data_IF_539246591143
#
_entry.id   IF_539246591143
#
_cell.length_a   1.000
_cell.length_b   1.000
_cell.length_c   1.000
_cell.angle_alpha   90.00
_cell.angle_beta   90.00
_cell.angle_gamma   90.00
#
_symmetry.space_group_name_H-M   'P 1'
#
loop_
_entity.id
_entity.type
_entity.pdbx_description
1 polymer ?
#
# COMPACT_ATOMS: atom_id res chain seq x y z
N UNK A 1 -20.12 19.33 2.28
CA UNK A 1 -21.01 20.32 1.43
C UNK A 1 -21.06 21.84 1.75
N UNK A 2 -20.93 22.18 2.94
CA UNK A 2 -21.17 23.92 3.31
C UNK A 2 -19.59 24.13 3.05
N UNK A 3 -18.43 23.16 3.63
CA UNK A 3 -17.53 23.70 2.92
C UNK A 3 -17.07 24.17 1.78
N UNK A 4 -17.53 23.07 0.73
CA UNK A 4 -17.10 23.09 -0.39
C UNK A 4 -18.38 24.59 -1.25
N UNK A 5 -19.34 24.84 -0.39
CA UNK A 5 -19.66 25.88 -1.18
C UNK A 5 -19.02 27.67 -0.50
N UNK A 6 -18.66 27.27 0.66
CA UNK A 6 -17.76 28.57 1.32
C UNK A 6 -16.18 28.55 0.42
N UNK A 7 -15.53 27.51 -0.05
CA UNK A 7 -14.55 27.44 -0.82
C UNK A 7 -14.69 28.08 -2.55
N UNK A 8 -15.77 27.42 -2.94
CA UNK A 8 -16.25 28.33 -4.28
C UNK A 8 -16.68 29.96 -4.57
N UNK A 9 -17.52 30.23 -2.77
CA UNK A 9 -17.18 31.51 -3.08
C UNK A 9 -16.04 31.98 -3.00
N UNK A 10 -15.13 31.95 -1.62
CA UNK A 10 -13.62 32.24 -1.62
C UNK A 10 -12.88 32.50 -3.39
N UNK A 11 -13.06 31.17 -4.16
CA UNK A 11 -12.56 30.86 -5.12
C UNK A 11 -13.17 32.52 -5.85
N UNK A 12 -14.56 32.41 -5.97
CA UNK A 12 -14.73 33.74 -6.78
C UNK A 12 -14.50 35.42 -6.21
N UNK A 13 -14.76 35.40 -4.74
CA UNK A 13 -13.79 36.61 -4.10
C UNK A 13 -13.16 36.91 -4.46
N UNK A 14 -11.71 36.11 -4.76
CA UNK A 14 -10.31 35.98 -4.47
C UNK A 14 -10.06 36.44 -6.55
N UNK A 15 -11.64 36.34 -7.12
CA UNK A 15 -10.66 36.17 -8.68
C UNK A 15 -10.35 35.08 -9.26
N UNK A 16 -9.66 34.10 -8.95
CA UNK A 16 -9.19 32.82 -9.36
C UNK A 16 -10.31 32.44 -10.57
N UNK A 17 -9.25 32.22 -11.60
CA UNK A 17 -10.09 31.39 -13.09
C UNK A 17 -9.67 30.13 -13.32
N UNK A 18 -9.20 29.43 -12.05
CA UNK A 18 -9.24 28.01 -11.66
C UNK A 18 -8.45 27.33 -10.83
N UNK A 19 -8.48 26.14 -10.47
CA UNK A 19 -7.65 25.27 -9.52
C UNK A 19 -6.88 24.55 -9.76
N UNK A 20 -5.31 24.38 -9.15
CA UNK A 20 -4.77 23.04 -10.08
C UNK A 20 -4.56 22.08 -8.57
N UNK A 21 -5.01 21.12 -8.63
CA UNK A 21 -4.53 20.43 -7.12
C UNK A 21 -3.91 19.03 -7.39
N UNK A 22 -2.79 19.27 -6.78
CA UNK A 22 -1.90 17.75 -6.86
C UNK A 22 -1.89 17.27 -5.47
N UNK A 23 -2.62 15.63 -5.63
CA UNK A 23 -3.27 15.05 -4.57
C UNK A 23 -3.85 13.48 -4.88
N UNK A 24 -4.35 12.39 -4.18
CA UNK A 24 -4.64 11.62 -4.80
C UNK A 24 -6.67 11.63 -5.32
N UNK A 25 -6.79 10.65 -4.71
CA UNK A 25 -8.95 9.74 -4.84
C UNK A 25 -9.18 10.99 -3.85
N UNK A 26 -9.13 11.18 -2.80
CA UNK A 26 -10.05 12.09 -1.77
C UNK A 26 -9.84 13.64 -2.51
N UNK A 27 -8.50 14.29 -2.64
CA UNK A 27 -8.66 15.51 -3.31
C UNK A 27 -9.69 15.68 -4.33
N UNK A 28 -9.13 14.46 -5.59
CA UNK A 28 -9.88 14.54 -6.76
C UNK A 28 -11.17 14.34 -6.45
N UNK A 29 -11.71 13.87 -5.88
CA UNK A 29 -13.47 13.63 -5.47
C UNK A 29 -13.91 15.17 -4.84
N UNK A 30 -12.93 16.13 -4.17
CA UNK A 30 -13.12 17.39 -3.81
C UNK A 30 -13.28 18.34 -4.96
N UNK A 31 -12.46 18.13 -5.90
CA UNK A 31 -12.02 18.57 -7.17
C UNK A 31 -13.19 17.98 -7.82
N UNK A 32 -14.17 17.66 -7.94
CA UNK A 32 -15.18 17.34 -8.74
C UNK A 32 -16.48 17.88 -8.29
N UNK A 33 -16.53 18.00 -6.81
CA UNK A 33 -17.74 18.60 -6.30
C UNK A 33 -17.54 20.38 -6.38
N UNK A 34 -15.74 21.00 -6.36
CA UNK A 34 -15.92 22.11 -6.96
C UNK A 34 -16.37 22.56 -8.55
N UNK A 35 -15.75 21.66 -9.09
CA UNK A 35 -16.26 21.92 -10.83
C UNK A 35 -17.58 22.09 -10.95
N UNK A 36 -18.50 21.35 -9.91
CA UNK A 36 -19.99 21.66 -10.07
C UNK A 36 -20.80 22.44 -9.67
N UNK A 37 -19.83 23.47 -8.67
CA UNK A 37 -20.01 25.25 -7.96
C UNK A 37 -19.44 25.85 -9.18
N UNK A 38 -19.20 25.65 -10.36
CA UNK A 38 -18.56 26.37 -11.67
C UNK A 38 -17.23 26.94 -11.20
N UNK A 39 -16.45 26.15 -10.71
CA UNK A 39 -14.95 26.56 -10.74
C UNK A 39 -14.18 25.23 -11.78
N UNK A 40 -13.33 26.19 -12.50
CA UNK A 40 -12.54 25.60 -13.16
C UNK A 40 -11.13 24.77 -12.73
N UNK A 41 -11.10 23.40 -13.04
CA UNK A 41 -10.29 22.88 -11.56
C UNK A 41 -9.29 21.75 -12.83
N UNK A 42 -7.98 21.73 -12.11
CA UNK A 42 -7.55 20.51 -13.09
C UNK A 42 -6.81 19.84 -12.08
N UNK A 43 -6.50 18.46 -12.03
CA UNK A 43 -6.24 17.22 -10.71
C UNK A 43 -4.92 16.96 -11.81
N UNK A 44 -3.67 17.03 -10.59
CA UNK A 44 -2.31 16.08 -10.81
C UNK A 44 -2.07 15.09 -10.16
N UNK A 45 -2.37 13.83 -10.40
CA UNK A 45 -2.04 12.62 -9.87
C UNK A 45 -0.92 12.25 -9.02
N UNK A 46 -1.35 12.81 -7.83
CA UNK A 46 0.08 12.42 -6.63
C UNK A 46 -0.51 11.52 -5.17
N UNK A 47 0.16 10.58 -5.55
CA UNK A 47 -0.67 9.59 -3.75
C UNK A 47 0.49 8.20 -4.23
N UNK A 48 0.79 7.13 -3.10
CA UNK A 48 1.03 6.12 -3.10
C UNK A 48 0.66 5.17 -3.34
N UNK A 49 -0.66 5.15 -2.93
CA UNK A 49 -1.13 4.32 -3.53
C UNK A 49 -1.39 3.93 -4.85
N UNK A 50 -0.90 4.76 -6.03
CA UNK A 50 -1.14 4.58 -7.20
C UNK A 50 -2.89 3.68 -7.90
N UNK A 51 -3.75 4.64 -7.48
CA UNK A 51 -4.98 4.08 -7.28
C UNK A 51 -6.04 5.11 -7.96
N UNK A 52 -4.99 5.92 -9.53
CA UNK A 52 -6.00 6.75 -9.79
C UNK A 52 -5.88 6.19 -10.79
N UNK A 53 -7.66 6.30 -11.91
CA UNK A 53 -7.49 5.68 -12.54
C UNK A 53 -7.15 6.38 -14.10
N UNK A 54 -6.82 6.53 -15.26
CA UNK A 54 -6.27 6.83 -16.82
C UNK A 54 -4.53 7.63 -16.05
N UNK A 55 -4.07 6.87 -15.04
CA UNK A 55 -2.89 7.13 -15.16
C UNK A 55 -2.07 6.04 -14.58
N UNK A 56 -0.64 6.14 -15.56
CA UNK A 56 -0.27 4.36 -15.30
C UNK A 56 0.98 4.63 -14.01
N UNK A 57 1.46 5.45 -13.57
CA UNK A 57 2.46 6.17 -12.75
C UNK A 57 1.71 7.51 -11.65
N UNK A 58 1.43 7.42 -10.66
CA UNK A 58 0.89 8.36 -9.26
C UNK A 58 2.40 9.16 -9.29
N UNK A 59 2.30 10.21 -9.03
CA UNK A 59 3.52 10.89 -8.54
C UNK A 59 3.53 10.76 -6.87
N UNK A 60 4.65 10.52 -6.24
CA UNK A 60 5.51 9.74 -5.64
C UNK A 60 5.08 8.11 -5.20
N UNK A 61 4.35 7.62 -6.01
CA UNK A 61 4.73 6.16 -5.90
C UNK A 61 5.60 5.16 -5.87
N UNK A 62 6.69 5.47 -6.95
CA UNK A 62 7.92 5.06 -7.17
C UNK A 62 9.22 5.50 -6.14
N UNK A 63 8.85 6.79 -5.56
CA UNK A 63 9.51 7.17 -4.36
C UNK A 63 9.46 6.14 -3.57
N UNK A 64 7.93 5.84 -2.96
CA UNK A 64 7.83 5.02 -1.97
C UNK A 64 7.91 3.81 -1.95
N UNK A 65 7.75 3.10 -3.45
CA UNK A 65 8.18 1.71 -3.52
C UNK A 65 9.68 1.67 -3.29
N UNK A 66 10.66 2.60 -3.62
CA UNK A 66 11.82 2.48 -3.60
C UNK A 66 12.74 2.67 -2.10
N UNK A 67 11.94 3.71 -1.13
CA UNK A 67 12.02 3.57 -0.30
C UNK A 67 11.25 2.48 0.94
N UNK A 68 10.76 1.29 0.34
CA UNK A 68 10.13 0.33 1.24
C UNK A 68 10.99 -0.81 0.61
N UNK A 69 11.48 -1.05 -0.42
CA UNK A 69 12.34 -2.05 -1.14
C UNK A 69 13.34 -1.84 0.02
N UNK A 70 14.40 -0.55 0.04
CA UNK A 70 15.58 -0.42 0.60
C UNK A 70 15.39 -0.75 2.36
N UNK A 71 14.17 -0.37 2.86
CA UNK A 71 13.78 -0.56 4.35
C UNK A 71 13.53 -1.97 4.46
N UNK A 72 12.82 -3.04 3.15
CA UNK A 72 13.30 -4.30 3.61
C UNK A 72 14.26 -5.16 3.51
N UNK A 73 14.72 -4.55 2.52
CA UNK A 73 16.56 -5.01 2.08
C UNK A 73 17.34 -4.92 3.71
N UNK A 74 17.64 -3.76 4.34
CA UNK A 74 17.77 -3.94 5.27
C UNK A 74 17.32 -5.27 6.60
N UNK A 75 15.79 -5.05 6.79
CA UNK A 75 15.52 -6.12 7.66
C UNK A 75 15.73 -7.48 6.88
N UNK A 76 15.81 -7.94 5.81
CA UNK A 76 16.30 -9.14 5.26
C UNK A 76 17.65 -9.78 5.59
N UNK A 77 18.57 -8.54 5.82
CA UNK A 77 19.28 -8.77 6.55
C UNK A 77 19.71 -9.42 7.77
N UNK A 78 19.18 -9.05 8.34
CA UNK A 78 18.44 -9.38 10.15
C UNK A 78 17.85 -10.72 9.94
N UNK A 79 17.11 -10.64 9.19
CA UNK A 79 16.30 -12.12 9.43
C UNK A 79 16.91 -12.96 9.21
N UNK A 80 17.57 -13.35 7.38
CA UNK A 80 18.59 -14.20 7.19
C UNK A 80 19.83 -14.49 8.44
N UNK A 81 20.25 -14.08 9.22
CA UNK A 81 20.74 -14.07 9.83
C UNK A 81 20.15 -14.79 11.12
N UNK A 82 19.40 -14.69 11.48
CA UNK A 82 18.42 -15.44 12.25
C UNK A 82 17.31 -16.06 12.17
N UNK A 83 17.48 -16.74 11.11
CA UNK A 83 16.70 -17.75 10.19
C UNK A 83 14.72 -17.57 10.83
N UNK A 84 14.71 -16.10 10.99
CA UNK A 84 13.10 -15.81 11.65
C UNK A 84 11.82 -15.66 10.18
N UNK A 85 10.60 -15.25 10.30
CA UNK A 85 9.63 -15.00 10.18
C UNK A 85 9.67 -13.79 9.98
N UNK A 86 9.17 -12.48 9.00
CA UNK A 86 8.93 -11.55 9.35
C UNK A 86 8.01 -11.28 8.39
N UNK A 87 6.72 -10.20 8.58
CA UNK A 87 5.57 -9.88 8.60
C UNK A 87 5.49 -8.65 8.11
N UNK A 88 5.66 -7.45 7.27
CA UNK A 88 5.62 -5.99 6.61
C UNK A 88 4.34 -6.01 6.15
N UNK A 89 3.70 -4.71 7.27
CA UNK A 89 2.46 -4.18 6.34
C UNK A 89 3.10 -2.79 5.44
N UNK A 90 2.52 -2.57 4.42
CA UNK A 90 3.21 -1.53 3.01
C UNK A 90 1.70 -0.90 3.46
N UNK A 91 1.58 0.27 3.29
CA UNK A 91 0.23 1.31 2.81
C UNK A 91 -0.05 1.37 1.12
N UNK A 92 -0.97 1.47 1.26
CA UNK A 92 -1.87 1.29 -0.48
C UNK A 92 -3.13 1.63 -0.68
N UNK A 93 -3.61 2.01 0.98
CA UNK A 93 -5.04 2.02 1.48
C UNK A 93 -6.06 0.52 0.87
N UNK A 94 -7.13 1.11 -0.08
CA UNK A 94 -7.50 -0.04 -0.92
C UNK A 94 -6.74 -0.80 -1.94
N UNK A 95 -5.36 -0.60 -2.59
CA UNK A 95 -5.00 -1.44 -3.65
C UNK A 95 -3.55 -1.62 -3.24
N UNK A 96 -3.61 -2.74 -3.71
CA UNK A 96 -2.09 -3.92 -3.39
C UNK A 96 -0.75 -3.48 -4.08
N UNK A 97 -0.77 -2.40 -5.12
CA UNK A 97 0.12 -2.14 -6.42
C UNK A 97 1.39 -1.56 -5.35
N UNK A 98 1.60 -1.22 -4.25
CA UNK A 98 2.85 -1.37 -3.45
C UNK A 98 3.46 -2.60 -3.34
N UNK A 99 2.49 -3.08 -2.31
CA UNK A 99 2.66 -4.42 -1.68
C UNK A 99 3.51 -5.08 -2.66
N UNK A 100 2.68 -5.22 -3.97
CA UNK A 100 2.99 -6.41 -5.21
C UNK A 100 4.60 -5.80 -5.49
N UNK A 101 4.94 -4.85 -5.71
CA UNK A 101 5.97 -4.26 -5.95
C UNK A 101 7.53 -4.58 -5.84
N UNK A 102 6.68 -4.01 -4.33
CA UNK A 102 7.64 -4.34 -3.43
C UNK A 102 7.92 -6.24 -2.80
N UNK A 103 6.96 -6.76 -2.72
CA UNK A 103 7.45 -7.97 -2.37
C UNK A 103 8.03 -8.95 -3.69
N UNK A 104 7.90 -8.45 -4.61
CA UNK A 104 8.62 -9.12 -6.15
C UNK A 104 10.13 -8.50 -6.23
N UNK A 105 9.96 -7.33 -6.32
CA UNK A 105 11.43 -6.90 -6.13
C UNK A 105 12.31 -7.43 -4.92
N UNK A 106 11.64 -7.65 -3.75
CA UNK A 106 12.57 -8.33 -2.73
C UNK A 106 12.77 -9.12 -2.24
N UNK A 107 11.88 -10.34 -3.66
CA UNK A 107 11.76 -11.80 -3.12
C UNK A 107 11.09 -12.22 -2.27
N UNK A 108 9.93 -11.68 -1.84
CA UNK A 108 9.30 -12.46 -0.50
C UNK A 108 8.30 -13.82 -0.68
N UNK A 109 8.25 -14.25 0.38
CA UNK A 109 7.86 -15.60 0.49
C UNK A 109 6.62 -16.04 0.23
N UNK A 110 5.61 -14.88 0.45
CA UNK A 110 3.96 -14.43 0.36
C UNK A 110 3.98 -13.06 0.17
N UNK A 111 2.84 -12.33 -0.66
CA UNK A 111 2.52 -11.05 -0.80
C UNK A 111 1.06 -11.12 -0.59
N UNK A 112 0.26 -10.32 -0.14
CA UNK A 112 -1.20 -10.02 0.59
C UNK A 112 -1.51 -8.89 -0.09
N UNK A 113 -2.62 -8.92 -0.98
CA UNK A 113 -2.92 -7.98 -1.55
C UNK A 113 -4.51 -8.06 -1.59
N UNK A 114 -5.27 -6.31 -1.21
CA UNK A 114 -6.61 -6.47 -0.86
C UNK A 114 -7.43 -7.42 -2.85
N UNK A 115 -6.78 -7.22 -3.57
CA UNK A 115 -7.67 -7.55 -5.17
C UNK A 115 -7.70 -8.93 -5.11
N UNK A 116 -7.13 -9.56 -4.29
CA UNK A 116 -7.72 -10.99 -4.41
C UNK A 116 -8.22 -11.68 -2.84
N UNK A 117 -9.14 -12.46 -3.07
CA UNK A 117 -9.87 -12.85 -1.72
C UNK A 117 -8.59 -13.52 -0.85
N UNK A 118 -8.19 -13.71 -0.02
CA UNK A 118 -7.28 -14.02 1.25
C UNK A 118 -7.94 -15.04 2.17
N UNK A 119 -7.04 -16.14 1.74
CA UNK A 119 -7.16 -17.35 2.47
C UNK A 119 -5.64 -18.08 3.23
N UNK A 120 -5.94 -17.45 4.26
CA UNK A 120 -4.49 -17.75 5.27
C UNK A 120 -3.63 -19.44 5.17
N UNK A 121 -4.16 -20.34 5.23
CA UNK A 121 -3.89 -21.57 4.97
C UNK A 121 -3.20 -21.54 3.43
N UNK A 122 -3.86 -21.22 2.49
CA UNK A 122 -3.02 -21.65 1.12
C UNK A 122 -2.05 -20.20 0.62
N UNK A 123 -2.35 -18.89 1.55
CA UNK A 123 -1.93 -18.07 0.60
C UNK A 123 -0.46 -17.38 1.71
N UNK A 124 -0.31 -18.24 3.13
CA UNK A 124 0.24 -18.34 3.54
C UNK A 124 1.49 -19.59 4.28
N UNK A 125 0.40 -20.36 4.74
CA UNK A 125 1.48 -21.43 5.22
C UNK A 125 1.34 -22.19 4.14
N UNK A 126 1.24 -23.05 3.13
CA UNK A 126 1.66 -23.66 2.36
C UNK A 126 2.55 -22.72 1.41
N UNK A 127 2.75 -21.29 1.63
CA UNK A 127 3.65 -20.73 1.13
C UNK A 127 5.21 -20.99 1.75
N UNK A 128 4.70 -20.60 3.32
CA UNK A 128 5.68 -21.00 3.99
C UNK A 128 6.75 -22.29 4.05
N UNK A 129 5.25 -23.52 3.77
CA UNK A 129 5.69 -24.79 3.83
C UNK A 129 6.74 -25.30 2.49
N UNK A 130 5.95 -24.58 1.34
CA UNK A 130 6.92 -24.97 0.45
C UNK A 130 8.30 -24.55 0.54
N UNK A 131 8.41 -22.96 0.43
CA UNK A 131 9.60 -22.41 1.05
C UNK A 131 10.51 -23.21 1.94
N UNK A 132 10.19 -23.89 2.63
CA UNK A 132 10.88 -24.88 3.73
C UNK A 132 11.54 -26.00 3.38
N UNK A 133 10.53 -26.68 2.20
CA UNK A 133 11.30 -27.59 1.31
C UNK A 133 12.08 -27.52 0.56
N UNK A 134 12.34 -26.12 -0.15
CA UNK A 134 13.26 -26.05 -0.85
C UNK A 134 14.55 -25.11 -0.35
N UNK A 135 14.70 -25.31 1.19
CA UNK A 135 15.62 -25.19 1.68
C UNK A 135 15.59 -23.86 2.28
N UNK A 136 14.89 -22.95 2.32
CA UNK A 136 14.39 -21.39 3.09
C UNK A 136 14.15 -21.46 4.08
N UNK A 137 15.30 -20.65 5.09
CA UNK A 137 15.36 -20.98 6.59
C UNK A 137 14.50 -19.29 7.28
N UNK A 138 14.38 -18.83 6.16
CA UNK A 138 13.29 -17.78 6.67
C UNK A 138 12.21 -17.08 5.20
N UNK A 139 11.94 -16.16 6.36
CA UNK A 139 10.95 -16.25 5.62
C UNK A 139 9.57 -14.36 5.50
N UNK A 140 9.71 -14.20 4.39
CA UNK A 140 8.95 -12.84 4.22
C UNK A 140 8.16 -12.55 4.05
N UNK A 141 6.45 -12.03 4.98
CA UNK A 141 5.34 -12.60 3.91
C UNK A 141 5.20 -10.43 4.06
N UNK A 142 4.73 -10.39 2.60
CA UNK A 142 4.24 -8.62 2.56
C UNK A 142 2.92 -8.54 2.35
N UNK A 143 2.43 -7.46 3.49
CA UNK A 143 0.58 -7.32 3.48
C UNK A 143 0.51 -5.72 3.09
N UNK A 144 -0.33 -5.87 2.18
CA UNK A 144 -1.24 -4.33 1.60
C UNK A 144 -1.94 -4.36 3.33
N UNK A 145 -1.94 -2.66 3.65
CA UNK A 145 -2.89 -2.60 4.52
C UNK A 145 -4.62 -2.66 4.58
N UNK A 146 -4.50 -3.35 3.02
CA UNK A 146 -6.03 -3.05 2.80
C UNK A 146 -6.54 -4.88 3.16
N UNK A 147 -5.75 -5.50 3.18
CA UNK A 147 -5.70 -7.21 3.34
C UNK A 147 -6.21 -7.06 4.85
N UNK A 148 -6.07 -6.69 6.03
CA UNK A 148 -5.98 -6.59 7.08
C UNK A 148 -4.54 -6.65 7.70
N UNK A 149 -4.73 -6.52 9.44
CA UNK A 149 -3.59 -6.23 9.92
C UNK A 149 -2.73 -7.52 9.92
N UNK A 150 -1.32 -6.79 9.75
CA UNK A 150 -0.55 -7.80 9.95
C UNK A 150 -0.03 -8.31 11.09
N UNK A 151 -0.23 -7.12 12.73
CA UNK A 151 -0.32 -8.29 13.97
C UNK A 151 -0.94 -9.55 13.75
N UNK A 152 -2.22 -9.33 13.22
CA UNK A 152 -2.70 -10.50 13.32
C UNK A 152 -2.34 -11.93 12.39
N UNK A 153 -2.32 -11.02 10.95
CA UNK A 153 -1.81 -12.72 10.42
C UNK A 153 -0.35 -12.57 11.37
N UNK A 154 0.34 -12.30 11.60
CA UNK A 154 1.71 -12.88 12.97
C UNK A 154 1.01 -13.25 13.57
N UNK A 155 -0.12 -13.44 14.46
CA UNK A 155 -0.83 -14.50 15.34
C UNK A 155 -0.77 -15.59 14.58
N UNK A 156 -1.71 -15.52 13.98
CA UNK A 156 -2.01 -16.81 12.74
C UNK A 156 -1.03 -17.37 12.35
N UNK A 157 0.42 -16.97 12.11
CA UNK A 157 1.26 -17.70 12.05
C UNK A 157 2.35 -18.63 12.88
N UNK A 158 2.08 -17.41 14.06
CA UNK A 158 2.87 -18.66 15.84
C UNK A 158 1.47 -19.51 15.60
N UNK A 159 0.53 -19.62 15.78
CA UNK A 159 -0.30 -20.70 16.30
C UNK A 159 -0.46 -21.69 15.04
N UNK A 160 -0.03 -21.37 13.83
CA UNK A 160 -0.40 -22.47 13.18
C UNK A 160 1.61 -23.22 12.75
N UNK A 161 2.04 -22.72 12.58
CA UNK A 161 3.57 -22.93 12.68
C UNK A 161 4.37 -22.86 13.35
N UNK A 162 4.26 -22.49 14.55
CA UNK A 162 4.96 -22.52 15.41
C UNK A 162 6.70 -21.02 15.20
N UNK A 163 6.44 -20.09 14.53
CA UNK A 163 7.20 -19.38 14.31
C UNK A 163 6.75 -18.49 14.96
N UNK A 164 7.98 -17.42 15.38
CA UNK A 164 7.50 -16.44 16.22
C UNK A 164 7.99 -15.04 14.94
N UNK A 165 6.81 -14.64 14.62
CA UNK A 165 6.85 -13.33 13.57
C UNK A 165 7.65 -12.04 13.90
N UNK A 166 8.26 -11.44 13.39
CA UNK A 166 8.46 -10.42 13.37
C UNK A 166 7.26 -9.21 12.34
N UNK A 167 6.58 -8.26 13.32
CA UNK A 167 5.85 -7.52 12.70
C UNK A 167 6.29 -5.95 12.58
N UNK A 168 6.07 -5.60 11.74
CA UNK A 168 6.95 -4.02 11.06
C UNK A 168 5.38 -3.66 10.04
#
# INVERSE_FOLDING_TARGET
REGQKKAAATCKLLGLDGIVSIGGDGSFRGLVELAKQGISVVGVPATIDNDIVCTDYTIGYDTAANTAVEAIDRLRDTMQSHERCSVVEVMGRNAGHLALYVGLATGATAVLVPEKEFNFQRDVVERIRLARLSGKTHFMIIVAEGVGSAVEIGKQIHEALGLDPRVT
#
